data_IF_377131577259
#
_entry.id   IF_377131577259
#
_cell.length_a   1.000
_cell.length_b   1.000
_cell.length_c   1.000
_cell.angle_alpha   90.00
_cell.angle_beta   90.00
_cell.angle_gamma   90.00
#
_symmetry.space_group_name_H-M   'P 1'
#
loop_
_entity.id
_entity.type
_entity.pdbx_description
1 polymer ?
#
# COMPACT_ATOMS: atom_id res chain seq x y z
N UNK A 1 7.23 0.14 -41.81
CA UNK A 1 5.89 -0.01 -40.39
C UNK A 1 6.28 -0.11 -39.31
N UNK A 2 6.57 1.06 -38.86
CA UNK A 2 7.33 1.02 -37.41
C UNK A 2 6.13 1.88 -36.55
N UNK A 3 5.96 1.96 -35.80
CA UNK A 3 5.72 2.62 -34.49
C UNK A 3 4.58 2.37 -33.34
N UNK A 4 4.58 1.17 -33.43
CA UNK A 4 3.29 0.58 -32.11
C UNK A 4 4.26 0.68 -30.66
N UNK A 5 5.26 1.03 -30.57
CA UNK A 5 6.42 0.69 -29.21
C UNK A 5 6.78 1.92 -28.31
N UNK A 6 6.62 2.92 -28.55
CA UNK A 6 6.65 4.55 -27.93
C UNK A 6 5.75 4.51 -27.23
N UNK A 7 4.60 4.56 -26.93
CA UNK A 7 3.59 4.84 -26.23
C UNK A 7 3.52 3.70 -24.70
N UNK A 8 4.30 3.12 -24.56
CA UNK A 8 4.00 2.02 -23.35
C UNK A 8 4.73 2.17 -22.17
N UNK A 9 5.80 3.64 -21.90
CA UNK A 9 6.74 3.79 -21.09
C UNK A 9 6.32 4.93 -20.02
N UNK A 10 5.07 5.23 -19.58
CA UNK A 10 4.52 5.79 -18.56
C UNK A 10 3.09 5.48 -17.79
N UNK A 11 2.93 3.61 -18.60
CA UNK A 11 1.67 3.27 -17.36
C UNK A 11 2.76 2.79 -16.03
N UNK A 12 1.98 3.72 -15.06
CA UNK A 12 2.39 2.93 -13.18
C UNK A 12 1.76 1.45 -13.92
N UNK A 13 2.98 0.39 -13.26
CA UNK A 13 2.54 -0.49 -13.49
C UNK A 13 0.93 -1.19 -12.86
N UNK A 14 0.07 -1.15 -13.14
CA UNK A 14 -1.17 -1.37 -12.92
C UNK A 14 -1.28 -2.67 -11.71
N UNK A 15 -0.27 -3.15 -11.18
CA UNK A 15 0.09 -3.79 -9.78
C UNK A 15 0.65 -3.33 -8.84
N UNK A 16 1.18 -2.18 -8.43
CA UNK A 16 1.88 -1.29 -7.75
C UNK A 16 0.93 -0.59 -6.86
N UNK A 17 0.26 0.10 -7.54
CA UNK A 17 -1.10 0.66 -7.16
C UNK A 17 -2.13 -0.49 -6.44
N UNK A 18 -2.54 -1.43 -7.39
CA UNK A 18 -3.33 -2.12 -6.70
C UNK A 18 -3.25 -2.63 -5.25
N UNK A 19 -1.87 -3.72 -5.35
CA UNK A 19 -0.87 -3.82 -4.54
C UNK A 19 -1.18 -3.24 -3.09
N UNK A 20 -0.47 -2.05 -3.31
CA UNK A 20 -0.88 -0.75 -2.33
C UNK A 20 -2.00 -0.89 -1.71
N UNK A 21 -3.44 -0.86 -2.44
CA UNK A 21 -4.64 -0.30 -1.79
C UNK A 21 -4.93 -2.09 -1.40
N UNK A 22 -4.73 -2.87 -1.75
CA UNK A 22 -4.82 -4.69 -1.07
C UNK A 22 -3.91 -4.40 0.25
N UNK A 23 -2.78 -3.74 0.73
CA UNK A 23 -2.02 -3.81 1.67
C UNK A 23 -2.64 -3.16 2.53
N UNK A 24 -3.06 -2.04 2.39
CA UNK A 24 -3.79 -0.97 2.63
C UNK A 24 -5.10 -1.38 3.64
N UNK A 25 -5.93 -2.64 2.90
CA UNK A 25 -6.85 -2.98 3.06
C UNK A 25 -7.26 -3.92 4.24
N UNK A 26 -6.11 -4.74 3.99
CA UNK A 26 -5.18 -5.78 4.93
C UNK A 26 -5.00 -5.35 6.40
N UNK A 27 -4.26 -4.15 6.40
CA UNK A 27 -3.71 -3.37 7.36
C UNK A 27 -4.97 -2.76 8.61
N UNK A 28 -6.12 -1.39 7.18
CA UNK A 28 -7.26 -1.65 8.31
C UNK A 28 -8.15 -3.11 8.96
N UNK A 29 -8.22 -4.26 7.99
CA UNK A 29 -8.66 -5.55 9.01
C UNK A 29 -8.27 -6.33 10.09
N UNK A 30 -6.68 -5.97 10.09
CA UNK A 30 -5.76 -6.37 11.37
C UNK A 30 -6.29 -5.42 12.37
N UNK A 31 -6.61 -3.93 12.24
CA UNK A 31 -7.07 -2.84 13.12
C UNK A 31 -8.24 -3.41 13.77
N UNK A 32 -9.07 -3.53 13.05
CA UNK A 32 -10.43 -3.48 13.64
C UNK A 32 -10.41 -5.13 14.12
N UNK A 33 -10.10 -6.12 13.95
CA UNK A 33 -9.56 -7.13 15.05
C UNK A 33 -9.23 -6.71 16.16
N UNK A 34 -7.83 -6.41 16.08
CA UNK A 34 -7.30 -5.84 17.34
C UNK A 34 -8.35 -5.61 18.32
N UNK A 35 -8.56 -4.04 17.53
CA UNK A 35 -10.10 -3.20 18.26
C UNK A 35 -11.01 -4.47 18.98
N UNK A 36 -11.66 -5.06 17.95
CA UNK A 36 -12.75 -6.13 18.60
C UNK A 36 -12.32 -6.92 20.25
N UNK A 37 -11.13 -7.73 19.87
CA UNK A 37 -10.45 -7.83 21.16
C UNK A 37 -10.23 -7.19 22.05
N UNK A 38 -10.17 -5.92 21.79
CA UNK A 38 -10.02 -5.00 23.91
C UNK A 38 -11.41 -4.48 23.81
N UNK A 39 -12.08 -4.23 22.89
CA UNK A 39 -13.84 -3.66 22.93
C UNK A 39 -14.30 -5.34 23.96
N UNK A 40 -13.93 -6.63 23.06
CA UNK A 40 -14.78 -7.74 24.42
C UNK A 40 -14.33 -7.75 25.22
N UNK A 41 -12.75 -7.52 25.70
CA UNK A 41 -11.99 -7.73 26.85
C UNK A 41 -12.92 -6.71 28.09
N UNK A 42 -12.67 -5.20 27.11
CA UNK A 42 -13.89 -3.82 28.02
C UNK A 42 -15.00 -4.74 28.31
N UNK A 43 -15.98 -5.13 27.31
CA UNK A 43 -17.19 -5.52 27.60
C UNK A 43 -17.25 -6.52 28.63
N UNK A 44 -16.45 -7.57 28.50
CA UNK A 44 -16.51 -8.66 29.81
C UNK A 44 -15.88 -8.35 31.25
N UNK A 45 -15.06 -6.81 31.38
CA UNK A 45 -15.08 -5.89 32.24
C UNK A 45 -13.43 -6.64 32.91
N UNK A 46 -12.86 -7.11 31.99
CA UNK A 46 -11.54 -8.18 32.23
C UNK A 46 -10.47 -7.78 31.61
N UNK A 47 -9.30 -7.89 31.51
CA UNK A 47 -8.13 -8.02 31.06
C UNK A 47 -8.08 -8.76 29.89
N UNK A 48 -7.89 -8.40 28.76
CA UNK A 48 -6.82 -9.86 27.31
C UNK A 48 -6.54 -11.11 28.11
N UNK A 49 -6.95 -12.07 27.79
CA UNK A 49 -6.74 -13.31 28.57
C UNK A 49 -4.99 -13.89 27.36
N UNK A 50 -4.41 -14.86 28.17
CA UNK A 50 -3.08 -15.20 27.17
C UNK A 50 -3.52 -15.49 25.60
N UNK A 51 -4.61 -16.01 25.56
CA UNK A 51 -4.74 -16.36 23.88
C UNK A 51 -4.85 -15.25 23.24
N UNK A 52 -5.92 -13.96 23.33
CA UNK A 52 -6.26 -13.12 23.32
C UNK A 52 -4.93 -12.18 23.03
N UNK A 53 -4.14 -11.95 24.10
CA UNK A 53 -2.93 -10.96 24.56
C UNK A 53 -1.88 -12.00 23.19
N UNK A 54 -2.03 -13.28 22.84
CA UNK A 54 -0.98 -13.72 22.01
C UNK A 54 -1.54 -13.41 20.84
N UNK A 55 -3.11 -13.21 20.40
CA UNK A 55 -3.36 -12.64 18.98
C UNK A 55 -3.39 -11.57 18.60
N UNK A 56 -3.60 -10.53 19.81
CA UNK A 56 -3.46 -9.23 19.88
C UNK A 56 -1.38 -8.71 19.46
N UNK A 57 -0.89 -9.59 19.60
CA UNK A 57 0.66 -9.45 19.44
C UNK A 57 0.70 -9.74 17.81
N UNK A 58 0.48 -10.60 17.42
CA UNK A 58 0.28 -11.68 16.00
C UNK A 58 0.17 -10.56 15.28
N UNK A 59 -1.48 -10.28 15.99
CA UNK A 59 -1.96 -8.82 14.82
C UNK A 59 -1.35 -7.73 14.67
N UNK A 60 -0.65 -7.30 15.53
CA UNK A 60 0.14 -6.10 15.85
C UNK A 60 1.23 -6.30 15.12
N UNK A 61 2.30 -7.57 14.76
CA UNK A 61 3.46 -7.88 14.48
C UNK A 61 3.23 -7.86 12.22
N UNK A 62 1.79 -8.25 12.43
CA UNK A 62 1.25 -8.37 11.02
C UNK A 62 1.20 -7.02 10.46
N UNK A 63 0.42 -6.18 11.27
CA UNK A 63 0.15 -4.69 10.47
C UNK A 63 1.45 -4.19 10.81
N UNK A 64 2.71 -4.26 11.14
CA UNK A 64 3.86 -3.54 11.22
C UNK A 64 4.46 -3.89 10.08
N UNK A 65 4.46 -5.41 9.58
CA UNK A 65 5.34 -6.03 8.54
C UNK A 65 4.72 -5.28 7.53
N UNK A 66 3.55 -5.33 7.15
CA UNK A 66 2.26 -4.35 6.13
C UNK A 66 3.19 -3.11 6.22
N UNK A 67 2.69 -2.23 7.57
CA UNK A 67 3.26 -1.11 7.19
C UNK A 67 5.01 -0.80 6.43
N UNK A 68 5.53 -1.36 6.68
CA UNK A 68 7.08 -1.69 6.34
C UNK A 68 6.78 -2.04 4.64
N UNK A 69 6.14 -2.35 4.37
CA UNK A 69 5.55 -2.83 3.03
C UNK A 69 4.66 -1.84 2.27
N UNK A 70 3.92 -1.00 2.40
CA UNK A 70 3.36 0.20 2.20
C UNK A 70 4.33 0.95 1.88
N UNK A 71 4.87 1.28 3.51
CA UNK A 71 6.42 2.54 2.72
C UNK A 71 7.24 2.20 1.74
N UNK A 72 7.55 0.85 1.13
CA UNK A 72 8.49 0.31 0.17
C UNK A 72 7.75 0.63 -1.00
N UNK A 73 6.47 0.17 -1.44
CA UNK A 73 5.21 0.32 -2.22
C UNK A 73 4.99 1.90 -2.85
N UNK A 74 4.71 2.97 -1.65
CA UNK A 74 4.74 4.14 -1.88
C UNK A 74 6.17 5.02 -2.02
N UNK A 75 7.29 4.82 -1.71
CA UNK A 75 8.21 5.06 -2.26
C UNK A 75 9.00 4.26 -3.75
N UNK A 76 8.49 3.41 -4.09
CA UNK A 76 8.65 3.14 -5.36
C UNK A 76 7.78 4.13 -6.24
N UNK A 77 6.20 3.77 -5.77
CA UNK A 77 5.37 5.06 -6.78
C UNK A 77 5.30 6.31 -7.12
N UNK A 78 6.50 7.04 -5.59
CA UNK A 78 6.57 8.46 -6.02
C UNK A 78 7.75 8.39 -7.02
N UNK A 79 8.75 7.56 -6.70
CA UNK A 79 10.23 7.99 -7.37
C UNK A 79 9.39 7.88 -9.18
N UNK A 80 8.44 6.81 -9.33
CA UNK A 80 7.92 6.67 -10.76
C UNK A 80 7.16 7.92 -11.03
N UNK A 81 6.36 8.62 -10.28
CA UNK A 81 5.61 9.60 -10.19
C UNK A 81 7.01 10.81 -10.70
N UNK A 82 7.96 10.85 -9.94
CA UNK A 82 8.77 11.79 -10.31
C UNK A 82 9.43 11.83 -11.71
N UNK A 83 9.86 10.76 -12.02
CA UNK A 83 10.46 10.16 -12.81
C UNK A 83 9.74 11.22 -14.41
N UNK A 84 8.10 10.12 -14.38
CA UNK A 84 7.13 10.76 -14.96
C UNK A 84 7.00 12.80 -15.70
N UNK A 85 7.70 13.04 -14.11
CA UNK A 85 7.60 14.38 -14.45
C UNK A 85 8.56 15.30 -14.73
N UNK A 86 9.63 14.22 -15.04
CA UNK A 86 10.89 15.06 -15.42
C UNK A 86 11.38 14.63 -16.85
N UNK A 87 9.67 14.10 -17.33
CA UNK A 87 10.44 13.72 -18.75
C UNK A 87 9.97 15.04 -19.82
N UNK A 88 11.06 15.78 -20.19
CA UNK A 88 10.64 16.37 -21.47
C UNK A 88 9.69 15.80 -22.61
N UNK A 89 8.25 16.91 -22.30
CA UNK A 89 7.57 16.48 -23.02
C UNK A 89 8.08 17.01 -24.73
N UNK A 90 8.25 15.93 -25.27
CA UNK A 90 8.97 15.80 -26.46
C UNK A 90 8.48 16.89 -27.66
N UNK A 91 8.89 18.20 -27.37
CA UNK A 91 8.10 19.49 -27.87
C UNK A 91 8.42 19.36 -29.84
N UNK A 92 8.18 18.34 -30.56
CA UNK A 92 8.07 18.26 -32.21
C UNK A 92 7.18 19.09 -32.27
N UNK A 93 6.83 20.44 -32.17
CA UNK A 93 5.81 21.34 -32.68
C UNK A 93 6.50 21.79 -33.91
N UNK A 94 6.67 21.59 -34.77
CA UNK A 94 6.95 21.74 -36.24
C UNK A 94 6.61 22.85 -36.33
N UNK A 95 7.38 23.87 -36.38
CA UNK A 95 7.15 25.10 -36.93
C UNK A 95 7.14 25.03 -38.54
N UNK A 96 6.55 25.75 -39.06
CA UNK A 96 6.13 26.13 -40.43
C UNK A 96 7.05 26.37 -41.45
#
# INVERSE_FOLDING_TARGET
MVLNSVLKKIAIPKNTMKKLLELRQQKATFTDQMRSLLTKAEDEKRSLNTDEAKQFDELRNQSDALNAEIARYEALSDEERNQAKNQPASKNLTAW
#
